data_IF_281998748097
#
_entry.id   IF_281998748097
#
_cell.length_a   1.000
_cell.length_b   1.000
_cell.length_c   1.000
_cell.angle_alpha   90.00
_cell.angle_beta   90.00
_cell.angle_gamma   90.00
#
_symmetry.space_group_name_H-M   'P 1'
#
loop_
_entity.id
_entity.type
_entity.pdbx_description
1 polymer ?
#
# COMPACT_ATOMS: atom_id res chain seq x y z
N UNK A 1 -9.94 -22.51 34.16
CA UNK A 1 -8.73 -23.16 34.90
C UNK A 1 -8.77 -21.84 36.04
N UNK A 2 -8.45 -22.68 37.28
CA UNK A 2 -8.39 -21.49 38.39
C UNK A 2 -7.08 -21.15 38.14
N UNK A 3 -6.94 -20.01 38.31
CA UNK A 3 -5.34 -19.27 38.34
C UNK A 3 -5.06 -19.45 39.57
N UNK A 4 -3.74 -19.07 40.23
CA UNK A 4 -3.46 -18.79 41.48
C UNK A 4 -4.10 -17.82 42.08
N UNK A 5 -4.97 -18.02 42.72
CA UNK A 5 -5.99 -16.93 43.27
C UNK A 5 -6.75 -16.82 45.23
N UNK A 6 -5.67 -17.68 45.26
CA UNK A 6 -5.41 -18.00 46.75
C UNK A 6 -4.69 -18.88 47.27
N UNK A 7 -4.10 -18.28 48.67
CA UNK A 7 -3.28 -19.70 49.56
C UNK A 7 -3.91 -20.69 49.12
N UNK A 8 -2.91 -22.05 49.30
CA UNK A 8 -3.61 -22.86 49.55
C UNK A 8 -3.51 -23.25 51.23
N UNK A 9 -2.67 -22.81 52.07
CA UNK A 9 -3.05 -22.94 53.48
C UNK A 9 -2.68 -21.31 54.44
N UNK A 10 -3.53 -21.55 55.25
CA UNK A 10 -3.67 -20.32 56.24
C UNK A 10 -3.08 -20.66 57.57
N UNK A 11 -1.78 -19.91 57.69
CA UNK A 11 -1.18 -20.01 59.05
C UNK A 11 -1.70 -18.75 59.71
N UNK A 12 -1.25 -19.11 61.49
CA UNK A 12 -1.55 -18.22 62.37
C UNK A 12 -0.79 -17.88 63.10
N UNK A 13 -0.33 -17.61 64.21
CA UNK A 13 0.56 -17.50 65.01
C UNK A 13 -0.13 -18.67 66.04
N UNK A 14 1.19 -19.41 66.41
CA UNK A 14 1.25 -20.86 66.97
C UNK A 14 0.82 -22.05 66.25
N UNK A 15 0.33 -22.37 65.12
CA UNK A 15 -0.04 -22.91 63.89
C UNK A 15 1.58 -24.05 64.13
N UNK A 16 1.35 -25.06 63.82
CA UNK A 16 2.56 -26.45 63.09
C UNK A 16 2.46 -26.18 61.70
N UNK A 17 3.25 -26.05 61.09
CA UNK A 17 3.62 -25.87 59.19
C UNK A 17 4.19 -26.95 59.42
N UNK A 18 3.13 -28.26 58.71
CA UNK A 18 3.65 -29.44 58.03
C UNK A 18 4.27 -29.39 56.76
N UNK A 19 5.23 -30.07 56.10
CA UNK A 19 5.92 -30.33 55.00
C UNK A 19 5.12 -30.35 53.66
N UNK A 20 3.69 -30.40 53.60
CA UNK A 20 2.60 -31.15 52.73
C UNK A 20 2.45 -29.61 52.62
N UNK A 21 1.95 -28.76 53.62
CA UNK A 21 1.37 -27.19 53.75
C UNK A 21 2.42 -26.73 52.70
N UNK A 22 3.65 -26.54 52.85
CA UNK A 22 4.54 -25.89 52.50
C UNK A 22 4.58 -26.13 50.82
N UNK A 23 4.92 -27.34 50.37
CA UNK A 23 4.34 -28.16 49.41
C UNK A 23 3.76 -28.02 48.13
N UNK A 24 2.49 -27.71 48.89
CA UNK A 24 1.34 -27.62 48.20
C UNK A 24 1.23 -26.16 48.00
N UNK A 25 1.55 -24.99 48.57
CA UNK A 25 2.18 -23.64 48.03
C UNK A 25 2.94 -23.99 47.23
N UNK A 26 4.17 -23.99 47.28
CA UNK A 26 5.31 -24.24 45.93
C UNK A 26 4.72 -25.29 44.47
N UNK A 27 4.05 -26.44 44.91
CA UNK A 27 3.23 -27.00 43.66
C UNK A 27 2.63 -25.96 42.81
N UNK A 28 1.08 -25.30 43.93
CA UNK A 28 0.34 -24.52 43.28
C UNK A 28 1.24 -23.18 42.69
N UNK A 29 2.31 -22.63 42.67
CA UNK A 29 3.05 -21.73 42.44
C UNK A 29 4.08 -22.72 41.09
N UNK A 30 4.71 -23.51 41.28
CA UNK A 30 4.97 -24.10 39.87
C UNK A 30 3.99 -24.38 38.84
N UNK A 31 2.91 -24.86 39.51
CA UNK A 31 1.89 -25.15 38.26
C UNK A 31 1.68 -23.77 37.70
N UNK A 32 0.82 -22.89 38.35
CA UNK A 32 0.80 -21.51 38.14
C UNK A 32 1.63 -20.95 36.93
N UNK A 33 3.40 -21.17 37.03
CA UNK A 33 3.84 -20.78 35.98
C UNK A 33 4.51 -21.81 34.92
N UNK A 34 3.58 -23.23 35.08
CA UNK A 34 3.75 -24.14 34.21
C UNK A 34 2.96 -24.00 32.61
N UNK A 35 2.93 -24.76 31.21
CA UNK A 35 2.54 -24.89 30.61
C UNK A 35 0.98 -24.79 30.57
N UNK A 36 0.21 -24.96 31.23
CA UNK A 36 -1.38 -24.50 31.57
C UNK A 36 -1.72 -23.69 32.79
N UNK A 37 -0.62 -22.79 33.46
CA UNK A 37 -0.63 -21.84 34.27
C UNK A 37 -1.69 -21.21 34.94
N UNK A 38 -1.46 -20.26 33.56
CA UNK A 38 -2.42 -18.70 33.72
C UNK A 38 -2.13 -18.28 32.54
N UNK A 39 -3.25 -17.14 32.31
CA UNK A 39 -3.03 -16.48 31.06
C UNK A 39 -3.21 -15.08 31.60
N UNK A 40 -2.65 -13.89 31.05
CA UNK A 40 -2.50 -12.84 30.92
C UNK A 40 -4.20 -12.03 30.76
N UNK A 41 -4.84 -12.59 30.77
CA UNK A 41 -6.58 -12.04 30.29
C UNK A 41 -6.97 -11.13 31.06
N UNK A 42 -6.98 -10.77 31.94
CA UNK A 42 -7.43 -10.02 32.76
C UNK A 42 -8.24 -10.40 34.39
N UNK A 43 -8.71 -11.54 33.46
CA UNK A 43 -9.65 -12.66 34.86
C UNK A 43 -8.97 -12.84 35.75
N UNK A 44 -9.91 -12.59 37.15
CA UNK A 44 -9.17 -12.95 37.95
C UNK A 44 -8.95 -14.11 38.52
N UNK A 45 -7.41 -13.95 39.16
CA UNK A 45 -6.92 -15.04 39.41
C UNK A 45 -5.77 -15.89 38.36
N UNK A 46 -6.13 -15.03 37.13
CA UNK A 46 -5.31 -15.20 35.60
C UNK A 46 -4.50 -13.91 35.40
N UNK A 47 -3.69 -13.36 36.09
CA UNK A 47 -3.44 -11.47 36.34
C UNK A 47 -3.76 -11.11 35.20
N UNK A 48 -3.64 -9.42 35.72
CA UNK A 48 -4.06 -8.77 34.77
C UNK A 48 -3.19 -8.65 33.65
N UNK A 49 -4.46 -7.54 32.77
CA UNK A 49 -3.83 -8.00 31.04
C UNK A 49 -2.50 -6.59 31.22
N UNK A 50 -1.73 -7.22 30.05
CA UNK A 50 -0.17 -6.89 29.97
C UNK A 50 -0.89 -5.69 29.39
N UNK A 51 -0.33 -4.29 30.18
CA UNK A 51 -0.61 -3.00 29.53
C UNK A 51 0.57 -2.23 28.41
N UNK A 52 1.80 -3.50 28.85
CA UNK A 52 3.36 -2.86 28.45
C UNK A 52 3.88 -4.50 28.42
N UNK A 53 4.81 -4.39 27.09
CA UNK A 53 5.12 -5.16 26.55
C UNK A 53 6.90 -4.37 26.32
N UNK A 54 7.75 -4.45 27.48
CA UNK A 54 9.11 -3.83 27.72
C UNK A 54 10.25 -4.62 28.21
N UNK A 55 11.06 -4.50 27.10
CA UNK A 55 12.46 -5.29 27.66
C UNK A 55 13.85 -5.65 26.30
N UNK A 56 12.91 -5.26 24.97
CA UNK A 56 13.99 -5.76 23.98
C UNK A 56 13.23 -4.76 22.38
N UNK A 57 14.50 -4.88 21.95
CA UNK A 57 13.81 -4.21 20.96
C UNK A 57 13.08 -5.18 19.28
N UNK A 58 12.65 -6.01 19.76
CA UNK A 58 11.90 -7.21 19.12
C UNK A 58 11.11 -7.88 19.92
N UNK A 59 9.60 -7.81 19.34
CA UNK A 59 8.75 -9.25 19.97
C UNK A 59 8.86 -10.14 18.84
N UNK A 60 8.47 -11.48 18.63
CA UNK A 60 8.96 -12.72 18.16
C UNK A 60 6.94 -13.06 18.40
N UNK A 61 6.40 -13.53 17.86
CA UNK A 61 5.20 -13.71 17.65
C UNK A 61 5.14 -15.23 16.74
N UNK A 62 4.48 -16.40 17.25
CA UNK A 62 4.49 -17.86 17.00
C UNK A 62 5.21 -18.44 17.43
N UNK A 63 5.47 -20.07 16.45
CA UNK A 63 6.07 -21.04 17.66
C UNK A 63 6.69 -21.30 15.91
N UNK A 64 7.36 -21.04 15.03
CA UNK A 64 7.79 -21.12 14.08
C UNK A 64 7.41 -23.26 13.10
N UNK A 65 5.94 -23.36 13.52
CA UNK A 65 5.33 -24.21 13.10
C UNK A 65 5.02 -24.20 11.51
N UNK A 66 5.83 -25.01 10.87
CA UNK A 66 5.46 -25.12 9.22
C UNK A 66 4.26 -25.28 8.81
N UNK A 67 3.80 -24.52 8.07
CA UNK A 67 2.12 -24.30 7.42
C UNK A 67 1.36 -23.67 8.40
N UNK A 68 1.93 -23.08 9.67
CA UNK A 68 0.42 -22.31 10.06
C UNK A 68 0.55 -21.19 10.17
N UNK A 69 -0.41 -20.21 10.02
CA UNK A 69 -0.51 -19.15 10.20
C UNK A 69 -0.19 -18.37 11.33
N UNK A 70 -0.08 -17.14 11.26
CA UNK A 70 0.33 -16.54 12.60
C UNK A 70 -0.92 -15.45 12.87
N UNK A 71 -1.83 -15.36 13.53
CA UNK A 71 -2.92 -14.63 13.93
C UNK A 71 -3.09 -13.22 14.63
N UNK A 72 -2.60 -12.29 14.74
CA UNK A 72 -2.65 -11.20 15.26
C UNK A 72 -4.21 -10.52 15.46
N UNK A 73 -4.88 -10.58 16.74
CA UNK A 73 -6.35 -10.14 16.35
C UNK A 73 -6.53 -9.00 17.37
N UNK A 74 -7.16 -7.39 17.44
CA UNK A 74 -6.88 -6.83 17.93
C UNK A 74 -8.55 -6.67 18.13
N UNK A 75 -8.88 -7.15 19.09
CA UNK A 75 -10.20 -7.73 20.21
C UNK A 75 -11.11 -6.54 20.41
N UNK A 76 -12.43 -5.96 19.64
CA UNK A 76 -12.76 -4.80 19.85
C UNK A 76 -14.24 -5.54 20.15
N UNK A 77 -14.98 -4.24 20.70
CA UNK A 77 -16.61 -4.71 21.39
C UNK A 77 -17.75 -5.20 20.19
N UNK A 78 -17.30 -5.01 18.93
CA UNK A 78 -18.28 -4.95 17.97
C UNK A 78 -17.90 -5.84 16.62
N UNK A 79 -16.33 -4.76 16.51
CA UNK A 79 -15.75 -5.60 15.13
C UNK A 79 -14.00 -5.63 15.52
N UNK A 80 -13.62 -6.87 15.10
CA UNK A 80 -12.41 -7.39 15.25
C UNK A 80 -11.47 -6.96 14.29
N UNK A 81 -10.21 -6.43 14.35
CA UNK A 81 -9.12 -6.77 13.19
C UNK A 81 -8.40 -7.71 13.46
N UNK A 82 -8.17 -8.00 12.12
CA UNK A 82 -7.06 -8.77 11.97
C UNK A 82 -5.82 -8.83 10.89
N UNK A 83 -4.17 -8.86 11.39
CA UNK A 83 -2.86 -8.93 10.86
C UNK A 83 -2.60 -10.44 10.81
N UNK A 84 -2.67 -10.59 9.60
CA UNK A 84 -3.02 -12.40 9.52
C UNK A 84 -0.73 -12.77 8.78
N UNK A 85 -0.04 -12.57 9.48
CA UNK A 85 1.12 -13.59 8.71
C UNK A 85 0.59 -15.21 8.24
N UNK A 86 0.60 -15.39 6.69
CA UNK A 86 0.45 -16.15 5.80
C UNK A 86 1.21 -16.96 5.55
N UNK A 87 1.77 -17.96 5.87
CA UNK A 87 3.25 -19.16 6.48
C UNK A 87 3.44 -19.40 4.46
N UNK A 88 2.64 -20.11 4.22
CA UNK A 88 2.79 -20.83 3.18
C UNK A 88 2.79 -20.05 1.82
N UNK A 89 2.07 -18.68 1.75
CA UNK A 89 2.43 -17.90 0.84
C UNK A 89 3.11 -16.59 0.76
N UNK A 90 4.30 -16.51 1.99
CA UNK A 90 4.83 -15.74 2.22
C UNK A 90 4.03 -14.35 2.11
N UNK A 91 3.05 -13.98 2.89
CA UNK A 91 2.90 -12.72 2.88
C UNK A 91 2.26 -12.22 4.24
N UNK A 92 1.84 -11.01 4.32
CA UNK A 92 0.72 -10.24 5.27
C UNK A 92 -0.67 -9.73 4.78
N UNK A 93 -1.43 -10.24 5.12
CA UNK A 93 -3.26 -10.66 4.84
C UNK A 93 -3.74 -9.16 5.97
N UNK A 94 -4.30 -8.34 6.27
CA UNK A 94 -5.16 -7.34 6.77
C UNK A 94 -6.73 -8.11 6.57
N UNK A 95 -7.46 -8.16 7.68
CA UNK A 95 -9.29 -8.50 6.96
C UNK A 95 -9.83 -6.92 7.07
N UNK A 96 -9.43 -5.86 7.33
CA UNK A 96 -9.79 -4.72 6.96
C UNK A 96 -9.22 -3.67 6.46
N UNK A 97 -9.71 -2.28 6.26
CA UNK A 97 -9.02 -1.21 5.40
C UNK A 97 -8.03 -0.66 6.39
N UNK A 98 -6.92 -0.12 5.80
CA UNK A 98 -6.04 -0.01 6.08
C UNK A 98 -5.63 1.75 5.92
N UNK A 99 -5.82 2.93 6.79
CA UNK A 99 -5.78 4.27 6.84
C UNK A 99 -4.09 4.39 6.62
N UNK A 100 -3.69 5.11 5.78
CA UNK A 100 -2.77 6.17 5.79
C UNK A 100 -3.19 7.75 5.78
N UNK A 101 -2.32 8.25 6.84
CA UNK A 101 -3.71 9.50 7.26
C UNK A 101 -2.49 10.58 6.39
N UNK A 102 -3.46 11.51 6.29
CA UNK A 102 -2.98 12.91 5.26
C UNK A 102 -1.50 13.62 5.48
N UNK A 103 -0.62 13.41 4.20
CA UNK A 103 0.93 13.57 3.66
C UNK A 103 1.94 12.35 4.11
N UNK A 104 0.85 11.70 4.93
CA UNK A 104 1.71 10.39 5.12
C UNK A 104 2.01 9.55 3.58
N UNK A 105 2.70 8.56 3.62
CA UNK A 105 3.50 7.79 2.15
C UNK A 105 3.70 6.34 2.33
N UNK A 106 2.40 5.80 1.21
CA UNK A 106 2.98 4.23 1.54
C UNK A 106 4.31 4.32 -0.12
N UNK A 107 5.31 3.38 0.57
CA UNK A 107 6.28 3.57 0.40
C UNK A 107 6.68 2.37 -0.55
N UNK A 108 7.15 2.12 -1.69
CA UNK A 108 7.78 0.98 -2.37
C UNK A 108 9.20 0.36 -2.85
N UNK A 109 9.56 -0.24 -2.74
CA UNK A 109 11.21 -0.60 -2.47
C UNK A 109 12.16 -0.33 -1.53
N UNK A 110 13.11 -0.20 -1.44
CA UNK A 110 13.92 0.11 -0.60
C UNK A 110 14.67 1.37 -0.26
N UNK A 111 14.61 1.55 -1.65
CA UNK A 111 15.77 3.23 -2.12
C UNK A 111 14.24 4.15 -2.77
N UNK A 112 12.85 4.01 -1.93
CA UNK A 112 11.48 4.32 -2.15
C UNK A 112 11.34 4.72 -3.76
N UNK A 113 11.57 3.93 -4.47
CA UNK A 113 11.82 3.85 -5.50
C UNK A 113 10.33 4.47 -6.60
N UNK A 114 9.02 4.00 -5.56
CA UNK A 114 7.51 4.88 -5.52
C UNK A 114 6.95 4.81 -4.26
N UNK A 115 5.94 5.70 -4.25
CA UNK A 115 5.56 6.64 -3.50
C UNK A 115 3.82 6.44 -4.14
N UNK A 116 2.93 6.70 -2.93
CA UNK A 116 1.63 6.92 -3.15
C UNK A 116 1.53 7.46 -1.76
N UNK A 117 0.84 8.84 -2.09
CA UNK A 117 0.57 9.86 -0.91
C UNK A 117 -0.58 10.52 -1.60
N UNK A 118 -1.34 10.76 -0.44
CA UNK A 118 -2.70 11.85 -0.29
C UNK A 118 -1.66 13.50 0.41
N UNK A 119 -2.29 14.26 -0.60
CA UNK A 119 -1.45 15.43 -0.88
C UNK A 119 -2.67 16.66 -0.31
N UNK A 120 -2.58 16.62 1.47
CA UNK A 120 -3.92 17.88 1.61
C UNK A 120 -3.08 19.27 1.15
N UNK A 121 -1.75 19.67 1.33
CA UNK A 121 -1.49 20.46 1.17
C UNK A 121 -1.28 21.42 0.11
N UNK A 122 -1.84 21.30 -1.09
CA UNK A 122 -2.53 21.71 -2.51
C UNK A 122 -3.41 21.67 -2.80
N UNK A 123 -4.08 20.49 -4.12
CA UNK A 123 -5.23 20.81 -4.52
C UNK A 123 -6.24 19.34 -3.84
N UNK A 124 -6.17 18.59 -2.76
CA UNK A 124 -6.61 17.50 -2.26
C UNK A 124 -5.92 16.45 -3.71
N UNK A 125 -5.04 16.17 -3.91
CA UNK A 125 -4.40 15.07 -5.48
C UNK A 125 -3.99 13.95 -4.13
N UNK A 126 -4.66 12.96 -5.47
CA UNK A 126 -3.56 11.37 -5.03
C UNK A 126 -2.39 11.35 -5.76
N UNK A 127 -1.47 11.50 -5.15
CA UNK A 127 0.27 11.82 -5.94
C UNK A 127 0.87 10.40 -5.60
N UNK A 128 1.07 10.23 -7.44
CA UNK A 128 1.98 8.95 -7.54
C UNK A 128 3.42 9.06 -8.12
N UNK A 129 4.06 8.97 -7.46
CA UNK A 129 5.49 9.43 -7.37
C UNK A 129 6.38 8.06 -8.02
N UNK A 130 7.26 8.13 -9.24
CA UNK A 130 7.98 6.50 -9.35
C UNK A 130 8.39 7.12 -10.54
N UNK A 131 9.01 5.79 -11.91
CA UNK A 131 9.17 5.75 -13.10
C UNK A 131 7.93 5.78 -13.76
N UNK A 132 7.65 4.80 -14.15
CA UNK A 132 6.36 4.32 -14.86
C UNK A 132 5.34 3.37 -14.35
N UNK A 133 4.06 3.51 -14.76
CA UNK A 133 2.74 3.09 -14.60
C UNK A 133 1.81 1.93 -15.41
N UNK A 134 2.80 0.73 -15.43
CA UNK A 134 2.08 -0.01 -16.07
C UNK A 134 0.89 -0.75 -15.61
N UNK A 135 -0.70 -1.00 -16.82
CA UNK A 135 -1.35 -1.46 -16.46
C UNK A 135 -1.68 -2.30 -17.35
N UNK A 136 -2.11 -3.75 -16.78
CA UNK A 136 -1.68 -4.94 -17.48
C UNK A 136 -3.15 -5.95 -17.68
N UNK A 137 -3.53 -6.60 -18.57
CA UNK A 137 -4.05 -7.60 -18.94
C UNK A 137 -4.16 -8.59 -19.63
N UNK A 138 -3.91 -10.01 -19.38
CA UNK A 138 -4.16 -10.95 -20.23
C UNK A 138 -5.58 -11.42 -21.04
N UNK A 139 -6.72 -10.64 -20.13
CA UNK A 139 -8.08 -10.81 -20.70
C UNK A 139 -8.55 -9.83 -21.96
N UNK A 140 -9.14 -10.30 -22.86
CA UNK A 140 -9.45 -9.59 -23.94
C UNK A 140 -10.18 -8.49 -23.70
N UNK A 141 -10.26 -7.87 -24.40
CA UNK A 141 -10.87 -6.60 -24.48
C UNK A 141 -10.60 -5.42 -22.65
N UNK A 142 -9.37 -5.99 -22.24
CA UNK A 142 -8.54 -5.30 -21.11
C UNK A 142 -7.16 -5.01 -21.25
N UNK A 143 -6.57 -4.18 -20.53
CA UNK A 143 -7.04 -3.19 -19.44
C UNK A 143 -8.23 -1.88 -20.31
N UNK A 144 -9.30 -1.78 -19.57
CA UNK A 144 -9.66 -0.16 -19.34
C UNK A 144 -9.36 1.32 -18.84
N UNK A 145 -8.91 1.95 -18.91
CA UNK A 145 -8.83 3.11 -18.08
C UNK A 145 -9.96 4.13 -18.48
N UNK A 146 -10.89 4.36 -17.58
CA UNK A 146 -12.03 5.12 -17.21
C UNK A 146 -11.56 6.62 -16.27
N UNK A 147 -11.51 7.80 -17.03
CA UNK A 147 -11.80 8.85 -15.96
C UNK A 147 -13.16 9.36 -16.28
N UNK A 148 -14.04 9.37 -15.05
CA UNK A 148 -15.37 9.74 -14.96
C UNK A 148 -16.05 10.68 -13.98
N UNK A 149 -16.34 12.11 -14.47
CA UNK A 149 -16.92 13.00 -13.72
C UNK A 149 -18.25 12.82 -13.48
N UNK A 150 -19.18 12.60 -12.24
CA UNK A 150 -19.94 12.62 -11.70
C UNK A 150 -20.85 13.81 -11.71
N UNK A 151 -20.58 15.53 -11.61
CA UNK A 151 -20.82 16.11 -11.55
C UNK A 151 -21.65 16.43 -12.44
N UNK A 152 -22.82 17.28 -12.11
CA UNK A 152 -24.09 17.65 -13.43
C UNK A 152 -23.85 19.33 -14.10
N UNK A 153 -22.56 20.00 -14.07
CA UNK A 153 -22.38 21.24 -14.22
C UNK A 153 -21.59 20.81 -15.73
N UNK A 154 -21.31 22.30 -16.27
CA UNK A 154 -20.97 21.89 -18.01
C UNK A 154 -19.18 21.34 -17.87
N UNK A 155 -18.89 20.91 -17.17
CA UNK A 155 -17.03 20.20 -17.02
C UNK A 155 -17.41 19.20 -16.68
N UNK A 156 -16.29 18.51 -18.17
CA UNK A 156 -15.70 17.05 -18.26
C UNK A 156 -14.70 16.76 -17.12
N UNK A 157 -14.32 15.34 -17.27
CA UNK A 157 -13.24 15.19 -16.82
C UNK A 157 -12.13 15.43 -17.92
N UNK A 158 -10.89 15.53 -17.28
CA UNK A 158 -9.98 16.02 -18.04
C UNK A 158 -8.14 14.79 -18.02
N UNK A 159 -7.64 14.29 -18.64
CA UNK A 159 -6.16 13.89 -19.06
C UNK A 159 -5.64 14.66 -19.48
N UNK A 160 -4.45 14.88 -18.57
CA UNK A 160 -3.34 16.04 -18.97
C UNK A 160 -2.12 15.43 -18.84
N UNK A 161 -1.74 16.30 -20.17
CA UNK A 161 0.18 15.68 -20.07
C UNK A 161 0.72 17.29 -20.04
N UNK A 162 1.66 16.89 -19.28
CA UNK A 162 2.20 18.21 -18.42
C UNK A 162 3.93 18.40 -18.57
N UNK A 163 4.49 18.87 -19.75
CA UNK A 163 6.13 18.84 -18.99
C UNK A 163 6.34 19.98 -18.30
N UNK A 164 6.81 20.02 -17.34
CA UNK A 164 7.21 20.85 -16.19
C UNK A 164 9.18 20.87 -16.29
N UNK A 165 9.59 22.44 -17.01
CA UNK A 165 10.62 22.12 -17.38
C UNK A 165 10.97 23.52 -17.28
N UNK A 166 12.11 24.54 -16.57
CA UNK A 166 12.50 25.98 -16.72
C UNK A 166 13.11 26.50 -17.58
N UNK A 167 13.21 25.62 -18.85
CA UNK A 167 13.48 26.29 -20.05
C UNK A 167 12.79 25.68 -21.22
N UNK A 168 11.57 25.53 -21.20
CA UNK A 168 10.66 25.62 -22.29
C UNK A 168 11.11 25.63 -23.68
N UNK A 169 11.58 25.20 -24.68
CA UNK A 169 12.27 25.25 -26.15
C UNK A 169 10.97 25.23 -27.01
N UNK A 170 11.18 25.81 -28.33
CA UNK A 170 10.61 25.18 -29.81
C UNK A 170 11.09 23.72 -30.08
N UNK A 171 9.96 23.12 -30.93
CA UNK A 171 9.84 21.49 -30.96
C UNK A 171 10.04 21.02 -29.67
N UNK A 172 10.08 20.97 -28.43
CA UNK A 172 9.67 20.31 -27.23
C UNK A 172 8.51 19.69 -27.45
N UNK A 173 8.62 18.34 -27.20
CA UNK A 173 7.79 16.93 -27.41
C UNK A 173 7.08 17.81 -26.11
N UNK A 174 5.67 17.59 -25.64
CA UNK A 174 4.91 18.02 -24.61
C UNK A 174 4.29 16.52 -23.62
N UNK A 175 3.75 15.83 -25.19
CA UNK A 175 3.17 14.26 -24.75
C UNK A 175 3.06 13.56 -26.00
N UNK A 176 2.96 12.03 -26.02
CA UNK A 176 2.50 11.12 -26.76
C UNK A 176 1.73 10.39 -26.30
N UNK A 177 0.74 9.90 -26.99
CA UNK A 177 0.02 8.94 -27.08
C UNK A 177 0.65 7.72 -28.66
N UNK A 178 1.07 6.39 -28.09
CA UNK A 178 1.71 5.85 -29.36
C UNK A 178 0.52 4.43 -29.02
N UNK A 179 0.59 4.06 -30.26
CA UNK A 179 -0.16 2.98 -30.55
C UNK A 179 0.71 1.67 -30.80
N UNK A 180 1.28 0.77 -30.28
CA UNK A 180 2.04 -0.21 -30.42
C UNK A 180 1.81 -1.28 -30.22
N UNK A 181 2.52 -2.81 -31.30
CA UNK A 181 2.07 -4.05 -31.23
C UNK A 181 3.14 -4.49 -31.99
N UNK A 182 3.64 -5.93 -31.55
CA UNK A 182 4.30 -6.83 -32.30
C UNK A 182 4.50 -6.45 -33.99
N UNK A 183 5.23 -6.82 -34.37
CA UNK A 183 5.39 -7.03 -36.04
C UNK A 183 5.14 -8.44 -35.82
N UNK A 184 5.18 -9.10 -37.38
CA UNK A 184 5.32 -10.70 -37.75
C UNK A 184 6.74 -10.96 -37.41
N UNK A 185 7.23 -10.13 -36.78
CA UNK A 185 9.33 -10.78 -36.23
C UNK A 185 9.17 -10.79 -35.28
N UNK A 186 7.83 -10.54 -34.18
CA UNK A 186 7.76 -9.96 -32.58
C UNK A 186 8.66 -9.22 -32.38
N UNK A 187 9.01 -7.85 -33.46
CA UNK A 187 9.76 -6.89 -32.85
C UNK A 187 8.81 -5.78 -32.59
N UNK A 188 9.08 -5.24 -31.42
CA UNK A 188 8.13 -3.72 -30.69
C UNK A 188 8.13 -3.01 -31.66
N UNK A 189 6.81 -2.46 -32.86
CA UNK A 189 6.87 -1.35 -33.65
C UNK A 189 5.77 -0.70 -33.30
N UNK A 190 5.91 0.61 -33.42
CA UNK A 190 4.58 2.06 -32.82
C UNK A 190 3.74 1.98 -34.39
N UNK A 191 2.49 1.83 -34.22
CA UNK A 191 2.00 1.82 -35.84
C UNK A 191 1.50 3.28 -36.05
N UNK A 192 0.95 3.98 -34.91
CA UNK A 192 0.14 5.25 -34.57
C UNK A 192 0.94 5.94 -33.40
N UNK A 193 0.87 7.36 -34.03
CA UNK A 193 0.96 8.40 -32.72
C UNK A 193 0.42 9.62 -33.19
N UNK A 194 0.14 9.98 -31.68
CA UNK A 194 -0.53 11.65 -31.34
C UNK A 194 0.42 12.15 -30.41
N UNK A 195 1.12 13.38 -31.10
CA UNK A 195 1.99 13.81 -30.58
C UNK A 195 1.71 15.29 -30.16
N UNK A 196 1.93 16.07 -29.09
CA UNK A 196 2.05 17.41 -28.75
C UNK A 196 3.46 18.05 -28.52
N UNK A 197 3.34 19.14 -29.49
CA UNK A 197 4.92 19.80 -29.40
C UNK A 197 4.66 21.29 -29.19
N UNK A 198 5.55 22.31 -28.83
CA UNK A 198 5.76 23.42 -28.79
C UNK A 198 6.24 24.27 -30.01
N UNK A 199 5.15 24.99 -30.37
CA UNK A 199 5.66 25.62 -31.94
C UNK A 199 6.15 26.74 -31.58
N UNK A 200 5.72 27.73 -30.89
CA UNK A 200 6.72 28.71 -29.98
C UNK A 200 6.18 29.10 -28.67
N UNK A 201 7.39 29.53 -28.04
CA UNK A 201 7.28 29.20 -26.54
C UNK A 201 7.61 31.48 -26.12
N UNK A 202 7.41 31.87 -27.20
CA UNK A 202 7.23 33.72 -26.72
C UNK A 202 6.36 33.88 -26.38
N UNK A 203 6.82 34.45 -25.03
CA UNK A 203 5.31 35.26 -24.07
C UNK A 203 4.46 36.13 -24.35
N UNK A 204 3.04 35.26 -24.68
CA UNK A 204 2.08 36.26 -25.61
C UNK A 204 1.78 35.80 -27.03
N UNK A 205 2.87 35.10 -27.39
CA UNK A 205 2.74 34.37 -28.86
C UNK A 205 3.34 33.26 -28.74
N UNK A 206 2.61 31.98 -27.75
CA UNK A 206 2.91 30.68 -27.39
C UNK A 206 2.22 30.33 -28.46
N UNK A 207 2.45 29.04 -28.96
CA UNK A 207 1.71 28.28 -30.40
C UNK A 207 2.25 26.81 -29.82
N UNK A 208 1.20 26.16 -30.12
CA UNK A 208 1.19 24.43 -29.91
C UNK A 208 0.42 24.26 -31.54
N UNK A 209 1.78 22.59 -31.60
CA UNK A 209 0.83 21.78 -32.31
C UNK A 209 0.26 20.27 -32.06
N UNK A 210 -0.45 19.74 -32.83
CA UNK A 210 -0.85 18.30 -32.87
C UNK A 210 -0.62 17.60 -34.00
N UNK A 211 0.54 16.53 -33.81
CA UNK A 211 0.79 16.24 -35.24
C UNK A 211 0.50 14.34 -35.56
N UNK A 212 -0.27 13.97 -36.13
CA UNK A 212 -0.89 12.89 -36.23
C UNK A 212 0.09 11.61 -37.05
N UNK A 213 0.79 11.01 -37.04
CA UNK A 213 2.05 9.84 -37.88
C UNK A 213 1.04 8.53 -37.16
N UNK A 214 1.82 7.76 -38.77
CA UNK A 214 0.94 6.16 -39.05
C UNK A 214 2.65 5.90 -39.73
N UNK A 215 2.94 4.64 -39.09
CA UNK A 215 3.77 3.87 -39.73
C UNK A 215 3.58 3.44 -40.89
N UNK A 216 4.78 3.86 -42.44
CA UNK A 216 5.22 3.13 -43.36
C UNK A 216 5.54 2.30 -43.76
N UNK A 217 5.77 1.83 -44.97
CA UNK A 217 5.53 0.54 -45.18
C UNK A 217 6.92 -0.61 -44.35
N UNK A 218 8.07 0.63 -44.09
CA UNK A 218 9.14 -0.52 -43.84
C UNK A 218 8.66 0.11 -42.33
N UNK A 219 8.27 0.21 -41.09
CA UNK A 219 7.82 0.70 -39.87
C UNK A 219 8.14 2.49 -39.80
N UNK A 220 8.43 2.84 -40.07
CA UNK A 220 8.60 4.62 -40.37
C UNK A 220 7.61 5.09 -39.62
N UNK A 221 7.76 5.83 -38.54
CA UNK A 221 6.53 6.70 -38.67
C UNK A 221 6.85 8.14 -39.19
N UNK A 222 5.46 8.17 -39.71
CA UNK A 222 5.42 9.03 -41.39
C UNK A 222 4.31 10.32 -40.49
N UNK A 223 4.67 11.83 -40.77
CA UNK A 223 3.71 12.57 -40.50
C UNK A 223 2.61 12.70 -41.64
N UNK A 224 1.15 12.10 -40.87
CA UNK A 224 0.20 12.22 -41.86
C UNK A 224 -0.17 13.38 -41.62
N UNK A 225 -0.59 13.96 -40.53
CA UNK A 225 -1.39 15.38 -40.54
C UNK A 225 -0.76 16.14 -39.33
N UNK A 226 -1.08 17.24 -39.14
CA UNK A 226 -0.56 18.82 -38.12
C UNK A 226 -1.58 19.29 -38.67
N UNK A 227 -1.85 20.06 -36.78
CA UNK A 227 -2.63 21.09 -37.04
C UNK A 227 -1.54 21.59 -35.44
N UNK A 228 -1.60 22.96 -36.34
CA UNK A 228 -1.01 24.18 -35.26
C UNK A 228 -1.88 25.17 -35.58
N UNK A 229 -1.40 26.27 -34.19
CA UNK A 229 -1.88 27.10 -34.15
C UNK A 229 -1.74 28.14 -34.94
N UNK A 230 -2.36 29.31 -35.81
CA UNK A 230 -1.78 30.36 -36.44
C UNK A 230 -1.50 31.72 -35.59
N UNK A 231 -0.46 32.14 -36.01
CA UNK A 231 -0.09 33.71 -35.80
C UNK A 231 -1.49 34.69 -35.98
N UNK A 232 -1.75 35.10 -34.93
CA UNK A 232 -2.90 36.19 -35.17
C UNK A 232 -2.37 37.01 -35.59
N UNK A 233 -2.71 37.47 -37.33
CA UNK A 233 -2.29 38.71 -37.49
C UNK A 233 -3.11 40.09 -36.96
#
# INVERSE_FOLDING_TARGET
MAGYASRQSSYTTGDTIDASDSNDEFDAIVTAFGTSGHTHDGTAGNGGGLSKLAGSNSITIGAATAGTDITVTFDGETNDGVFLWMEDEDMFKYSDDIMIVDNETLIFGSDSDWTIKYDESGDDDLVLTGSDISVESATSAKPVMTLFNSNADSSGATFKFKKDGTSAATSDVIGNIDFLSEDAGAAATTYGRIQSTIVDVTAGGEQGGIDFYVAENDGTLTKGMSIQGGSSD
#
